data_IF_884791260707
#
_entry.id   IF_884791260707
#
_cell.length_a   1.000
_cell.length_b   1.000
_cell.length_c   1.000
_cell.angle_alpha   90.00
_cell.angle_beta   90.00
_cell.angle_gamma   90.00
#
_symmetry.space_group_name_H-M   'P 1'
#
loop_
_entity.id
_entity.type
_entity.pdbx_description
1 polymer ?
#
# COMPACT_ATOMS: atom_id res chain seq x y z
N UNK A 1 -8.60 -2.32 -36.07
CA UNK A 1 -8.68 -1.16 -35.03
C UNK A 1 -8.59 -0.91 -33.78
N UNK A 2 -7.66 -2.11 -32.99
CA UNK A 2 -8.17 -2.35 -31.50
C UNK A 2 -6.77 -2.99 -30.70
N UNK A 3 -5.62 -2.02 -31.87
CA UNK A 3 -4.23 -2.22 -31.11
C UNK A 3 -3.47 -1.71 -30.53
N UNK A 4 -4.17 -0.29 -30.45
CA UNK A 4 -3.27 0.74 -29.87
C UNK A 4 -3.21 0.95 -28.26
N UNK A 5 -4.90 0.82 -27.82
CA UNK A 5 -5.06 0.99 -26.65
C UNK A 5 -4.13 0.25 -25.67
N UNK A 6 -3.54 -1.22 -26.23
CA UNK A 6 -3.26 -2.40 -24.51
C UNK A 6 -1.37 -1.80 -24.77
N UNK A 7 -1.05 -1.01 -25.40
CA UNK A 7 0.48 -0.97 -25.81
C UNK A 7 1.10 0.29 -24.67
N UNK A 8 -0.83 1.10 -25.14
CA UNK A 8 -0.62 2.46 -23.89
C UNK A 8 -0.60 2.29 -22.72
N UNK A 9 -1.79 1.27 -22.42
CA UNK A 9 -2.06 1.04 -21.00
C UNK A 9 -0.61 0.11 -20.53
N UNK A 10 0.06 -0.48 -21.50
CA UNK A 10 1.62 -1.53 -21.01
C UNK A 10 2.65 -0.13 -20.57
N UNK A 11 2.83 0.95 -21.64
CA UNK A 11 3.75 1.79 -21.25
C UNK A 11 3.43 3.09 -19.97
N UNK A 12 1.86 3.16 -19.72
CA UNK A 12 1.77 3.51 -18.28
C UNK A 12 1.92 2.77 -17.34
N UNK A 13 1.57 1.85 -17.22
CA UNK A 13 1.99 1.05 -16.20
C UNK A 13 3.38 0.58 -16.08
N UNK A 14 4.32 1.14 -16.83
CA UNK A 14 5.47 0.91 -16.83
C UNK A 14 6.29 2.93 -16.02
N UNK A 15 5.52 3.79 -16.54
CA UNK A 15 6.22 4.91 -16.02
C UNK A 15 5.35 5.58 -14.70
N UNK A 16 4.14 4.80 -14.67
CA UNK A 16 3.20 5.49 -13.59
C UNK A 16 3.04 4.29 -12.33
N UNK A 17 3.44 4.62 -10.79
CA UNK A 17 3.28 4.19 -9.78
C UNK A 17 1.84 4.24 -9.12
N UNK A 18 1.07 3.19 -9.53
CA UNK A 18 -0.07 3.02 -8.22
C UNK A 18 0.26 3.52 -6.82
N UNK A 19 -0.71 4.72 -6.36
CA UNK A 19 -0.70 5.38 -5.02
C UNK A 19 -1.01 3.91 -4.14
N UNK A 20 -0.41 4.00 -3.08
CA UNK A 20 -0.84 2.41 -2.53
C UNK A 20 -2.18 2.57 -1.97
N UNK A 21 -3.04 3.39 -1.28
CA UNK A 21 -4.15 3.34 -0.40
C UNK A 21 -5.24 3.83 -2.06
N UNK A 22 -5.04 4.49 -3.06
CA UNK A 22 -6.05 4.97 -4.25
C UNK A 22 -5.76 4.24 -5.43
N UNK A 23 -4.92 3.72 -5.74
CA UNK A 23 -4.22 2.93 -7.04
C UNK A 23 -4.89 1.71 -6.94
N UNK A 24 -4.45 1.32 -6.03
CA UNK A 24 -4.32 -0.44 -5.65
C UNK A 24 -6.46 -0.98 -5.21
N UNK A 25 -6.44 -1.92 -5.67
CA UNK A 25 -7.68 -2.41 -5.82
C UNK A 25 -7.20 -3.23 -3.98
N UNK A 26 -8.58 -3.08 -3.64
CA UNK A 26 -9.14 -3.92 -2.19
C UNK A 26 -9.02 -5.84 -2.81
N UNK A 27 -8.62 -6.20 -4.17
CA UNK A 27 -9.20 -7.65 -3.96
C UNK A 27 -10.48 -7.61 -4.50
N UNK A 28 -10.43 -8.74 -5.67
CA UNK A 28 -11.63 -9.11 -6.12
C UNK A 28 -12.80 -10.29 -5.42
N UNK A 29 -12.05 -10.60 -4.10
CA UNK A 29 -13.12 -11.47 -3.10
C UNK A 29 -13.04 -10.26 -1.48
N UNK A 30 -13.28 -9.56 -1.86
CA UNK A 30 -13.33 -8.23 -0.59
C UNK A 30 -14.86 -8.60 -0.33
N UNK A 31 -15.25 -8.17 1.35
CA UNK A 31 -14.29 -8.99 2.07
C UNK A 31 -13.75 -9.78 2.91
N UNK A 32 -13.93 -10.88 2.14
CA UNK A 32 -13.69 -12.23 2.26
C UNK A 32 -12.21 -12.41 2.23
N UNK A 33 -12.07 -12.17 1.32
CA UNK A 33 -10.20 -12.40 0.84
C UNK A 33 -9.70 -10.70 0.25
N UNK A 34 -8.83 -10.59 1.24
CA UNK A 34 -8.75 -8.76 0.67
C UNK A 34 -6.94 -8.69 0.52
N UNK A 35 -6.45 -7.48 -0.19
CA UNK A 35 -5.33 -6.86 -0.26
C UNK A 35 -4.85 -6.39 0.56
N UNK A 36 -3.84 -5.94 1.02
CA UNK A 36 -3.21 -5.40 2.40
C UNK A 36 -1.58 -4.77 1.83
N UNK A 37 -1.65 -3.42 1.70
CA UNK A 37 -0.41 -2.83 1.97
C UNK A 37 0.59 -3.14 2.97
N UNK A 38 1.43 -3.85 2.80
CA UNK A 38 2.17 -3.19 4.69
C UNK A 38 2.91 -2.46 4.60
N UNK A 39 2.80 -1.86 6.11
CA UNK A 39 3.72 -0.33 6.32
C UNK A 39 4.80 -1.09 7.49
N UNK A 40 4.91 -2.26 7.79
CA UNK A 40 5.77 -2.72 9.30
C UNK A 40 5.84 -4.20 8.85
N UNK A 41 6.86 -5.18 9.08
CA UNK A 41 7.29 -6.17 9.01
C UNK A 41 7.92 -6.23 11.08
N UNK A 42 7.73 -7.83 10.95
CA UNK A 42 8.78 -7.68 12.70
C UNK A 42 9.52 -7.27 12.75
N UNK A 43 10.58 -7.30 11.68
CA UNK A 43 12.23 -6.77 11.95
C UNK A 43 12.14 -5.70 12.09
N UNK A 44 11.03 -4.33 12.11
CA UNK A 44 11.19 -3.06 11.64
C UNK A 44 11.46 -2.50 13.46
N UNK A 45 12.28 -1.56 13.70
CA UNK A 45 12.30 -0.97 15.04
C UNK A 45 12.23 0.36 14.90
N UNK A 46 11.16 1.00 13.90
CA UNK A 46 10.81 2.24 13.48
C UNK A 46 9.22 1.78 13.52
N UNK A 47 8.15 2.81 13.73
CA UNK A 47 7.14 3.06 13.33
C UNK A 47 6.79 3.40 11.48
N UNK A 48 6.65 2.88 10.54
CA UNK A 48 6.27 3.75 9.03
C UNK A 48 5.04 4.33 9.59
N UNK A 49 4.35 4.73 8.05
CA UNK A 49 3.02 5.09 7.90
C UNK A 49 3.04 5.59 6.34
N UNK A 50 2.17 4.85 5.65
CA UNK A 50 2.43 5.87 4.09
C UNK A 50 1.35 7.35 4.64
N UNK A 51 2.60 7.95 3.85
CA UNK A 51 2.06 9.15 3.54
C UNK A 51 0.83 9.76 2.69
N UNK A 52 0.04 10.28 3.19
CA UNK A 52 -1.62 9.75 2.15
C UNK A 52 -1.22 10.92 1.27
N UNK A 53 -0.49 11.68 0.69
CA UNK A 53 -0.31 12.98 -0.06
C UNK A 53 0.69 12.59 -0.84
N UNK A 54 1.71 11.75 -0.94
CA UNK A 54 3.03 11.59 -1.82
C UNK A 54 2.71 9.86 -1.90
N UNK A 55 1.65 9.20 -1.29
CA UNK A 55 1.96 7.41 -1.27
C UNK A 55 3.28 6.89 -0.82
N UNK A 56 4.20 7.99 -0.24
CA UNK A 56 5.53 7.24 -0.35
C UNK A 56 5.55 6.35 1.00
N UNK A 57 5.82 5.47 1.57
CA UNK A 57 6.35 4.88 3.27
C UNK A 57 7.00 5.80 4.19
N UNK A 58 6.77 6.32 5.12
CA UNK A 58 7.21 7.62 5.87
C UNK A 58 7.65 6.93 7.15
N UNK A 59 8.50 7.34 8.12
CA UNK A 59 8.83 7.25 9.04
C UNK A 59 7.97 8.05 9.84
N UNK A 60 6.84 7.24 10.81
CA UNK A 60 6.11 8.37 12.01
C UNK A 60 7.14 8.33 13.12
N UNK A 61 7.53 7.54 13.64
CA UNK A 61 8.54 7.45 15.11
C UNK A 61 9.18 6.37 15.17
N UNK A 62 10.15 6.73 15.96
CA UNK A 62 10.75 5.28 16.41
C UNK A 62 9.83 4.45 17.32
N UNK A 63 10.07 3.42 17.15
CA UNK A 63 9.68 2.44 18.42
C UNK A 63 10.18 2.92 19.96
N UNK A 64 9.21 2.85 21.08
CA UNK A 64 9.76 3.94 22.27
C UNK A 64 9.86 2.56 23.43
N UNK A 65 9.63 1.96 22.93
CA UNK A 65 9.72 0.47 23.51
C UNK A 65 10.57 -0.59 23.05
N UNK A 66 10.83 -1.50 24.02
CA UNK A 66 11.63 -2.98 23.01
C UNK A 66 10.07 -3.96 22.64
N UNK A 67 8.79 -3.01 22.27
CA UNK A 67 8.10 -3.84 21.26
C UNK A 67 8.21 -3.68 20.02
N UNK A 68 8.23 -5.25 19.14
CA UNK A 68 8.31 -5.25 17.47
C UNK A 68 6.74 -5.52 17.85
N UNK A 69 6.59 -5.61 16.61
CA UNK A 69 5.40 -5.74 15.51
C UNK A 69 5.37 -7.45 15.65
N UNK A 70 4.02 -7.97 16.04
CA UNK A 70 4.63 -9.83 16.17
C UNK A 70 4.27 -9.93 14.62
N UNK A 71 3.88 -9.54 13.72
CA UNK A 71 3.24 -9.87 12.17
C UNK A 71 3.40 -8.88 11.74
N UNK A 72 3.21 -9.10 9.69
CA UNK A 72 2.88 -8.06 9.26
C UNK A 72 1.91 -6.80 9.42
N UNK A 73 1.94 -5.69 9.92
CA UNK A 73 0.88 -4.78 10.06
C UNK A 73 0.78 -3.79 8.63
N UNK A 74 -0.40 -2.98 8.78
CA UNK A 74 -0.42 -2.05 7.47
C UNK A 74 -2.17 -1.93 7.50
N UNK A 75 -2.33 -1.59 5.90
CA UNK A 75 -3.90 -1.18 5.97
C UNK A 75 -5.02 -1.95 4.34
N UNK A 76 -5.80 -1.43 4.16
CA UNK A 76 -6.90 -2.41 3.53
C UNK A 76 -6.63 -1.23 2.35
N UNK A 77 -6.05 -1.32 0.98
CA UNK A 77 -6.16 -0.09 0.12
C UNK A 77 -8.00 0.29 0.01
N UNK A 78 -8.18 1.68 -0.48
CA UNK A 78 -9.04 2.09 -0.96
C UNK A 78 -10.17 1.70 0.55
N UNK A 79 -9.71 1.89 1.87
CA UNK A 79 -10.83 1.97 2.40
C UNK A 79 -10.51 2.89 3.16
N UNK A 80 -11.58 3.43 4.39
CA UNK A 80 -11.83 4.82 5.24
C UNK A 80 -12.19 4.62 6.47
N UNK A 81 -11.64 4.99 7.71
CA UNK A 81 -11.90 4.90 8.87
C UNK A 81 -12.03 6.33 9.58
N UNK A 82 -13.83 7.08 9.79
CA UNK A 82 -13.59 8.01 10.33
C UNK A 82 -14.11 8.44 11.53
#
# INVERSE_FOLDING_TARGET
MLTDDSSLNDLLATLFQAHPWHGVAPGENAPAVVNAYIELVPTDTVKYELDKVSGHLRLDRPQRYSSLCPMPYGFIPQTYCG
#
